data_IF_978044700911
#
_entry.id   IF_978044700911
#
_cell.length_a   1.000
_cell.length_b   1.000
_cell.length_c   1.000
_cell.angle_alpha   90.00
_cell.angle_beta   90.00
_cell.angle_gamma   90.00
#
_symmetry.space_group_name_H-M   'P 1'
#
loop_
_entity.id
_entity.type
_entity.pdbx_description
1 polymer ?
#
# COMPACT_ATOMS: atom_id res chain seq x y z
N UNK A 1 18.72 -14.51 2.12
CA UNK A 1 17.46 -13.77 2.18
C UNK A 1 17.79 -13.02 3.55
N UNK A 2 17.38 -12.15 3.69
CA UNK A 2 17.08 -11.13 4.81
C UNK A 2 15.47 -10.99 4.69
N UNK A 3 15.16 -10.80 6.47
CA UNK A 3 13.84 -10.22 6.81
C UNK A 3 14.01 -8.51 5.92
N UNK A 4 12.60 -8.08 6.02
CA UNK A 4 12.45 -6.63 5.64
C UNK A 4 13.02 -5.73 6.51
N UNK A 5 12.56 -6.51 7.41
CA UNK A 5 12.92 -5.73 8.77
C UNK A 5 14.72 -5.26 9.14
N UNK A 6 15.67 -5.99 9.05
CA UNK A 6 16.57 -6.17 8.30
C UNK A 6 17.05 -4.99 6.89
N UNK A 7 16.47 -4.69 6.37
CA UNK A 7 16.61 -3.81 5.20
C UNK A 7 16.81 -2.29 5.64
N UNK A 8 17.74 -1.62 5.02
CA UNK A 8 17.57 -0.18 4.69
C UNK A 8 18.32 0.62 3.98
N UNK A 9 17.06 0.06 3.28
CA UNK A 9 16.60 1.44 2.04
C UNK A 9 16.60 2.89 2.92
N UNK A 10 17.25 4.04 2.24
CA UNK A 10 16.69 5.41 2.85
C UNK A 10 14.88 5.25 2.51
N UNK A 11 15.06 6.08 3.01
CA UNK A 11 13.37 6.80 3.10
C UNK A 11 13.53 7.54 1.72
N UNK A 12 12.45 7.70 0.84
CA UNK A 12 11.95 8.12 -0.24
C UNK A 12 12.82 7.89 -1.23
N UNK A 13 13.46 6.20 -1.75
CA UNK A 13 14.21 6.02 -2.28
C UNK A 13 13.60 5.83 -3.37
N UNK A 14 12.75 4.66 -3.24
CA UNK A 14 11.82 4.14 -4.55
C UNK A 14 10.82 4.55 -4.71
N UNK A 15 10.57 4.72 -6.56
CA UNK A 15 9.60 5.23 -6.92
C UNK A 15 8.25 4.38 -6.68
N UNK A 16 8.16 2.69 -6.37
CA UNK A 16 7.33 2.51 -6.86
C UNK A 16 7.46 0.78 -6.04
N UNK A 17 6.94 0.70 -4.93
CA UNK A 17 6.86 -0.51 -4.10
C UNK A 17 5.76 -1.61 -5.24
N UNK A 18 6.15 -2.41 -5.13
CA UNK A 18 5.13 -3.64 -5.74
C UNK A 18 5.43 -4.81 -4.93
N UNK A 19 3.76 -5.78 -4.58
CA UNK A 19 4.77 -6.80 -3.60
C UNK A 19 3.20 -7.50 -3.41
N UNK A 20 3.30 -8.66 -2.77
CA UNK A 20 2.42 -9.53 -1.85
C UNK A 20 2.96 -9.66 -0.83
N UNK A 21 2.61 -8.69 0.35
CA UNK A 21 2.97 -8.82 1.72
C UNK A 21 2.50 -10.22 2.88
N UNK A 22 3.15 -10.47 3.71
CA UNK A 22 2.54 -11.36 3.82
C UNK A 22 2.00 -10.84 5.50
N UNK A 23 0.70 -11.82 5.28
CA UNK A 23 -0.61 -11.41 6.26
C UNK A 23 -0.41 -12.79 7.54
N UNK A 24 -0.21 -12.19 8.81
CA UNK A 24 -0.12 -12.95 10.19
C UNK A 24 -0.30 -12.51 11.22
N UNK A 25 -0.75 -12.69 12.02
CA UNK A 25 -0.63 -12.69 13.59
C UNK A 25 0.79 -12.16 14.21
N UNK A 26 2.32 -12.18 13.65
CA UNK A 26 3.43 -12.27 13.93
C UNK A 26 3.26 -10.29 14.04
N UNK A 27 4.20 -10.10 14.67
CA UNK A 27 4.73 -8.66 15.14
C UNK A 27 6.30 -8.75 14.14
N UNK A 28 6.78 -7.59 14.02
CA UNK A 28 8.12 -7.65 13.64
C UNK A 28 9.19 -6.70 14.84
N UNK A 29 9.91 -6.96 14.74
CA UNK A 29 10.55 -6.15 16.27
C UNK A 29 11.87 -5.26 14.54
N UNK A 30 11.54 -3.98 14.16
CA UNK A 30 12.11 -3.08 13.86
C UNK A 30 11.94 -1.67 14.92
N UNK A 31 13.01 -1.43 15.57
CA UNK A 31 12.86 -0.04 16.56
C UNK A 31 12.31 1.18 16.23
N UNK A 32 12.34 1.63 14.55
CA UNK A 32 11.17 2.75 14.39
C UNK A 32 9.66 2.30 14.27
N UNK A 33 8.96 0.96 14.29
CA UNK A 33 7.72 0.83 14.35
C UNK A 33 7.43 -0.01 15.64
N UNK A 34 7.90 -0.13 16.49
CA UNK A 34 7.77 -1.38 17.49
C UNK A 34 6.91 0.08 18.31
N UNK A 35 6.57 0.95 18.28
CA UNK A 35 5.89 1.87 19.34
C UNK A 35 4.55 1.87 18.50
N UNK A 36 3.92 1.43 17.64
CA UNK A 36 2.99 1.36 16.73
C UNK A 36 1.99 0.17 17.09
N UNK A 37 2.84 -1.20 17.53
CA UNK A 37 2.50 -2.43 17.21
C UNK A 37 2.02 -2.65 16.37
N UNK A 38 2.64 -2.74 15.37
CA UNK A 38 1.82 -3.35 13.97
C UNK A 38 2.40 -4.56 14.01
N UNK A 39 0.89 -5.45 12.92
CA UNK A 39 1.21 -6.96 12.48
C UNK A 39 1.99 -6.38 11.54
N UNK A 40 2.24 -7.89 10.69
CA UNK A 40 3.04 -7.99 10.07
C UNK A 40 3.10 -7.01 9.03
N UNK A 41 1.49 -6.86 8.30
CA UNK A 41 0.87 -6.63 7.22
C UNK A 41 0.95 -5.08 7.33
N UNK A 42 0.82 -4.83 8.21
CA UNK A 42 0.67 -3.14 8.65
C UNK A 42 2.32 -2.32 8.77
N UNK A 43 3.26 -3.67 9.41
CA UNK A 43 4.12 -3.09 9.37
C UNK A 43 4.95 -2.94 8.39
N UNK A 44 4.99 -3.85 6.97
CA UNK A 44 5.25 -3.88 6.08
C UNK A 44 4.54 -2.90 4.86
N UNK A 45 3.24 -2.27 5.14
CA UNK A 45 2.81 -1.76 4.74
C UNK A 45 3.36 0.27 5.12
N UNK A 46 3.54 0.30 6.24
CA UNK A 46 4.31 1.34 7.01
C UNK A 46 5.85 1.76 6.36
N UNK A 47 5.94 0.44 5.92
CA UNK A 47 8.10 1.10 5.78
C UNK A 47 8.09 1.17 4.48
N UNK A 48 7.10 0.35 3.66
CA UNK A 48 6.77 0.53 2.34
C UNK A 48 6.68 2.32 1.77
N UNK A 49 5.42 2.57 2.59
CA UNK A 49 5.64 4.04 2.27
C UNK A 49 6.58 4.76 2.67
N UNK A 50 6.93 4.58 3.95
CA UNK A 50 8.34 5.37 4.28
C UNK A 50 9.31 5.62 3.31
N UNK A 51 9.86 4.32 2.75
CA UNK A 51 10.55 4.01 1.42
C UNK A 51 10.05 4.37 0.06
N UNK A 52 9.05 4.79 -0.10
CA UNK A 52 8.54 5.56 -1.42
C UNK A 52 8.67 7.10 -1.58
N UNK A 53 9.28 7.73 -2.27
CA UNK A 53 9.18 8.68 -2.51
C UNK A 53 7.59 9.40 -2.49
N UNK A 54 7.53 11.00 -2.71
CA UNK A 54 6.03 11.70 -2.63
C UNK A 54 5.80 11.40 -3.88
N UNK A 55 4.25 11.28 -4.50
CA UNK A 55 3.96 11.17 -5.50
C UNK A 55 4.50 9.36 -5.70
N UNK A 56 5.06 8.93 -5.27
CA UNK A 56 5.27 7.53 -5.93
C UNK A 56 4.18 6.58 -5.35
N UNK A 57 4.34 4.94 -5.80
CA UNK A 57 3.08 4.69 -5.88
C UNK A 57 3.36 2.97 -4.85
N UNK A 58 2.61 2.59 -3.81
CA UNK A 58 2.74 1.33 -2.97
C UNK A 58 1.63 0.53 -3.48
N UNK A 59 1.72 -0.21 -4.54
CA UNK A 59 0.81 -1.35 -5.14
C UNK A 59 0.86 -2.77 -4.54
N UNK A 60 -0.37 -3.17 -3.26
CA UNK A 60 0.33 -4.55 -2.84
C UNK A 60 -1.09 -5.24 -2.40
N UNK A 61 -0.26 -6.65 -2.36
CA UNK A 61 -1.82 -7.33 -2.13
C UNK A 61 -2.04 -7.77 -0.39
N UNK A 62 -2.59 -7.34 0.38
CA UNK A 62 -2.92 -7.75 2.06
C UNK A 62 -3.81 -8.38 1.84
N UNK A 63 -3.77 -8.62 3.41
CA UNK A 63 -5.36 -9.25 4.37
C UNK A 63 -6.88 -8.41 4.17
N UNK A 64 -7.78 -8.82 3.93
CA UNK A 64 -8.98 -8.00 4.50
C UNK A 64 -9.05 -6.90 5.26
N UNK A 65 -8.12 -7.34 6.59
CA UNK A 65 -8.13 -6.98 7.57
C UNK A 65 -7.74 -5.79 8.03
N UNK A 66 -6.55 -4.81 6.96
CA UNK A 66 -6.18 -3.97 6.59
C UNK A 66 -7.24 -2.67 6.23
N UNK A 67 -8.55 -3.08 5.34
CA UNK A 67 -9.52 -2.49 5.05
C UNK A 67 -10.52 -2.32 5.86
N UNK A 68 -10.85 -3.94 6.22
CA UNK A 68 -11.86 -4.23 7.29
C UNK A 68 -11.92 -4.30 8.53
N UNK A 69 -10.99 -3.88 9.59
CA UNK A 69 -10.66 -4.42 10.91
C UNK A 69 -11.16 -3.20 11.49
N UNK A 70 -12.09 -3.22 12.34
CA UNK A 70 -13.13 -1.67 13.14
C UNK A 70 -12.01 -0.79 13.99
N UNK A 71 -11.36 -1.17 14.36
CA UNK A 71 -9.84 -0.04 14.75
C UNK A 71 -9.31 0.07 13.58
N UNK A 72 -9.74 1.28 13.26
CA UNK A 72 -9.30 2.57 12.22
C UNK A 72 -7.70 3.11 12.54
N UNK A 73 -6.67 2.90 13.42
CA UNK A 73 -5.92 3.48 13.79
C UNK A 73 -4.68 3.39 12.76
N UNK A 74 -4.55 1.75 11.79
CA UNK A 74 -3.38 1.62 10.87
C UNK A 74 -3.90 2.76 9.76
N UNK A 75 -5.34 2.13 8.75
CA UNK A 75 -5.83 3.00 7.78
C UNK A 75 -5.64 4.68 8.34
N UNK A 76 -5.68 5.44 9.70
CA UNK A 76 -5.62 6.75 9.94
C UNK A 76 -3.83 6.83 9.82
N UNK A 77 -3.22 6.10 10.38
CA UNK A 77 -1.87 6.06 10.02
C UNK A 77 -1.48 6.17 8.23
N UNK A 78 -2.16 4.91 7.46
CA UNK A 78 -1.88 5.20 6.09
C UNK A 78 -2.09 6.46 5.49
N UNK A 79 -3.51 7.02 5.79
CA UNK A 79 -4.34 7.62 5.15
C UNK A 79 -3.73 9.25 5.68
N UNK A 80 -2.81 9.44 6.54
CA UNK A 80 -1.83 10.53 7.38
C UNK A 80 -0.89 11.12 5.95
N UNK A 81 -0.40 9.53 5.30
CA UNK A 81 1.11 9.72 4.53
C UNK A 81 0.69 9.31 3.36
N UNK A 82 -0.50 8.99 2.90
CA UNK A 82 -0.75 8.46 1.37
C UNK A 82 -2.29 8.30 1.35
N UNK A 83 -2.05 8.80 0.01
CA UNK A 83 -3.96 8.48 -0.94
C UNK A 83 -4.26 7.59 -1.09
N UNK A 84 -5.17 6.73 -1.11
CA UNK A 84 -6.39 5.49 -1.67
C UNK A 84 -6.60 6.28 -2.89
N UNK A 85 -5.70 5.14 -4.25
CA UNK A 85 -5.91 5.73 -5.68
C UNK A 85 -7.44 4.41 -5.57
N UNK A 86 -7.12 3.30 -5.11
CA UNK A 86 -7.91 2.49 -5.17
C UNK A 86 -7.77 1.18 -4.26
N UNK A 87 -8.81 0.30 -4.08
CA UNK A 87 -8.77 -1.14 -3.81
C UNK A 87 -9.37 -2.13 -4.34
N UNK A 88 -9.12 -3.05 -4.42
CA UNK A 88 -9.85 -4.38 -5.19
C UNK A 88 -9.81 -5.39 -4.56
N UNK A 89 -11.05 -6.05 -3.73
CA UNK A 89 -11.41 -7.12 -3.23
C UNK A 89 -11.44 -8.20 -3.88
N UNK A 90 -10.64 -9.55 -3.96
CA UNK A 90 -10.41 -10.51 -4.29
C UNK A 90 -11.27 -11.55 -4.01
N UNK A 91 -11.75 -12.38 -4.28
CA UNK A 91 -12.94 -13.87 -3.75
C UNK A 91 -11.45 -14.56 -2.81
N UNK A 92 -12.05 -15.13 -2.07
CA UNK A 92 -11.49 -16.29 -1.44
C UNK A 92 -10.54 -17.38 -2.22
N UNK A 93 -11.04 -17.59 -3.04
CA UNK A 93 -10.35 -18.39 -3.52
C UNK A 93 -9.51 -17.88 -4.83
N UNK A 94 -8.87 -16.83 -5.12
CA UNK A 94 -7.99 -16.52 -6.07
C UNK A 94 -6.64 -16.69 -5.49
N UNK A 95 -6.23 -17.05 -4.99
CA UNK A 95 -4.93 -17.75 -4.53
C UNK A 95 -5.14 -19.00 -4.25
N UNK A 96 -6.09 -19.78 -4.23
CA UNK A 96 -6.49 -21.42 -3.85
C UNK A 96 -5.24 -22.57 -4.49
N UNK A 97 -5.37 -22.17 -6.04
CA UNK A 97 -4.04 -23.09 -7.02
C UNK A 97 -2.83 -22.58 -6.98
N UNK A 98 -2.50 -21.69 -6.24
CA UNK A 98 -0.95 -21.04 -6.63
C UNK A 98 -0.43 -21.22 -4.65
N UNK A 99 -0.96 -20.67 -4.56
CA UNK A 99 -1.02 -20.86 -2.68
C UNK A 99 -1.44 -21.92 -1.92
N UNK A 100 -2.54 -22.85 -2.21
CA UNK A 100 -2.97 -23.48 -1.75
C UNK A 100 -3.55 -23.06 -0.12
N UNK A 101 -4.20 -21.13 -0.31
CA UNK A 101 -5.26 -20.91 0.71
C UNK A 101 -5.99 -20.25 0.31
N UNK A 102 -7.04 -20.10 1.05
CA UNK A 102 -8.17 -19.84 1.07
C UNK A 102 -8.81 -18.10 1.95
N UNK A 103 -8.36 -17.33 1.53
CA UNK A 103 -8.24 -16.21 2.15
C UNK A 103 -8.53 -14.39 1.61
N UNK A 104 -9.41 -13.92 1.96
CA UNK A 104 -10.23 -13.19 1.19
C UNK A 104 -9.03 -11.72 1.53
N UNK A 105 -9.22 -10.92 0.03
CA UNK A 105 -7.58 -10.27 0.30
C UNK A 105 -8.18 -9.02 -0.41
N UNK A 106 -7.03 -7.89 0.01
CA UNK A 106 -7.54 -6.81 -1.42
C UNK A 106 -6.33 -6.60 -2.10
N UNK A 107 -6.18 -6.17 -3.10
CA UNK A 107 -5.05 -5.09 -3.82
C UNK A 107 -5.44 -3.67 -3.71
N UNK A 108 -4.06 -3.17 -2.93
CA UNK A 108 -4.41 -1.42 -2.56
C UNK A 108 -3.27 -1.12 -3.32
N UNK A 109 -4.01 -0.14 -3.84
CA UNK A 109 -3.34 1.07 -4.35
C UNK A 109 -2.92 2.15 -3.57
N UNK A 110 -2.05 2.78 -3.07
CA UNK A 110 -1.68 3.97 -2.41
C UNK A 110 -0.69 4.54 -2.94
N UNK A 111 -0.80 5.53 -3.15
CA UNK A 111 -0.11 7.66 -3.65
C UNK A 111 0.78 7.97 -2.15
N UNK A 112 1.97 8.35 -2.29
CA UNK A 112 2.63 8.69 -0.70
C UNK A 112 2.16 10.04 -1.16
N UNK A 113 1.81 10.86 -0.30
CA UNK A 113 1.52 12.29 -0.19
C UNK A 113 2.77 13.11 0.06
N UNK A 114 2.89 14.38 -0.32
CA UNK A 114 4.01 15.33 -0.24
C UNK A 114 3.92 15.73 1.13
N UNK A 115 2.60 15.94 1.56
CA UNK A 115 3.13 16.12 2.98
C UNK A 115 1.94 15.45 3.91
N UNK A 116 2.00 14.88 4.63
CA UNK A 116 1.35 14.51 5.62
C UNK A 116 -0.13 15.34 5.69
N UNK A 117 -1.12 14.56 6.25
CA UNK A 117 -2.80 15.29 6.43
C UNK A 117 -3.21 15.14 7.78
N UNK A 118 -3.90 15.30 8.20
CA UNK A 118 -4.86 14.88 9.68
C UNK A 118 -6.21 14.39 8.46
N UNK A 119 -5.68 12.77 8.79
CA UNK A 119 -7.09 12.14 8.05
C UNK A 119 -8.50 11.88 8.84
N UNK A 120 -9.49 12.47 7.97
CA UNK A 120 -10.82 12.44 8.48
C UNK A 120 -11.85 12.03 7.55
N UNK A 121 -13.22 11.46 7.93
CA UNK A 121 -14.17 10.74 7.24
C UNK A 121 -14.03 11.70 5.53
N UNK A 122 -14.00 13.34 5.81
CA UNK A 122 -14.17 14.12 4.57
C UNK A 122 -13.03 14.10 3.54
N UNK A 123 -11.90 13.75 4.10
CA UNK A 123 -11.10 13.83 2.99
C UNK A 123 -10.76 12.89 3.08
N UNK A 124 -10.26 11.54 3.54
CA UNK A 124 -10.19 9.92 3.72
C UNK A 124 -11.10 9.11 4.48
N UNK A 125 -12.54 9.04 3.25
CA UNK A 125 -13.65 7.99 4.05
C UNK A 125 -13.28 6.57 4.08
N UNK A 126 -12.57 6.43 3.28
CA UNK A 126 -11.90 4.29 3.76
C UNK A 126 -11.24 4.29 5.21
N UNK A 127 -11.09 5.69 5.96
CA UNK A 127 -10.49 5.47 7.37
C UNK A 127 -11.75 4.33 8.08
N UNK A 128 -13.12 4.48 7.76
CA UNK A 128 -14.02 4.08 8.29
C UNK A 128 -14.58 2.82 7.96
N UNK A 129 -15.85 1.73 8.54
CA UNK A 129 -16.17 0.86 8.73
C UNK A 129 -17.45 1.33 8.32
N UNK A 130 -18.51 0.57 7.84
CA UNK A 130 -20.09 1.23 7.45
C UNK A 130 -20.61 -0.40 7.41
N UNK A 131 -21.92 -0.44 8.15
CA UNK A 131 -22.44 -1.59 7.73
C UNK A 131 -23.38 -1.31 6.28
N UNK A 132 -23.70 -2.59 6.03
CA UNK A 132 -24.59 -2.72 4.41
C UNK A 132 -25.80 -3.10 4.67
N UNK A 133 -26.69 -3.28 3.61
CA UNK A 133 -27.81 -3.38 4.15
C UNK A 133 -28.44 -4.84 5.06
N UNK A 134 -27.26 -5.58 4.39
CA UNK A 134 -27.45 -6.80 5.39
C UNK A 134 -26.80 -7.07 6.65
N UNK A 135 -26.42 -6.16 6.80
CA UNK A 135 -25.48 -6.17 8.57
C UNK A 135 -24.22 -6.37 7.83
N UNK A 136 -23.83 -6.47 7.12
CA UNK A 136 -22.24 -6.29 7.23
C UNK A 136 -20.71 -5.33 6.62
N UNK A 137 -20.59 -5.88 8.05
CA UNK A 137 -19.16 -4.54 8.26
C UNK A 137 -18.22 -4.81 6.93
N UNK A 138 -18.32 -3.38 6.68
CA UNK A 138 -17.83 -3.30 5.24
C UNK A 138 -16.75 -1.69 5.52
N UNK A 139 -15.25 -1.98 4.32
CA UNK A 139 -15.08 -0.85 4.35
C UNK A 139 -15.65 0.30 3.75
N UNK A 140 -15.73 1.54 3.91
CA UNK A 140 -16.76 2.67 3.32
C UNK A 140 -16.57 3.16 1.74
N UNK A 141 -15.17 2.68 1.49
CA UNK A 141 -14.61 2.54 -0.32
C UNK A 141 -15.33 1.68 -0.63
N UNK A 142 -15.53 0.60 -0.05
CA UNK A 142 -16.19 -0.77 -0.80
C UNK A 142 -17.54 -0.51 -0.88
N UNK A 143 -18.38 -0.04 0.15
CA UNK A 143 -19.82 0.40 0.12
C UNK A 143 -20.06 1.12 -1.12
N UNK A 144 -18.82 2.08 -1.23
CA UNK A 144 -19.34 2.80 -2.33
C UNK A 144 -18.71 2.85 -3.93
N UNK A 145 -17.81 1.86 -3.69
CA UNK A 145 -17.30 1.42 -4.91
C UNK A 145 -18.06 -0.20 -5.25
N UNK A 146 -18.50 -0.89 -4.99
CA UNK A 146 -19.23 -2.28 -5.24
C UNK A 146 -18.44 -3.22 -6.16
N UNK A 147 -18.20 -2.01 -7.52
CA UNK A 147 -17.85 -2.81 -8.48
C UNK A 147 -16.31 -3.26 -8.13
N UNK A 148 -15.70 -2.50 -7.14
CA UNK A 148 -13.77 -3.19 -6.71
C UNK A 148 -14.27 -4.55 -6.07
N UNK A 149 -15.35 -5.08 -5.66
CA UNK A 149 -15.46 -6.52 -4.51
C UNK A 149 -15.52 -7.48 -6.20
N UNK A 150 -15.12 -8.12 -6.10
CA UNK A 150 -14.75 -9.09 -7.50
C UNK A 150 -15.79 -10.50 -6.85
N UNK A 151 -16.07 -10.41 -6.07
CA UNK A 151 -17.27 -11.81 -5.76
C UNK A 151 -18.19 -10.97 -4.73
N UNK A 152 -18.75 -12.06 -4.05
CA UNK A 152 -20.04 -12.01 -3.03
C UNK A 152 -19.73 -11.42 -1.82
N UNK A 153 -19.71 -10.88 -0.94
CA UNK A 153 -19.64 -10.31 0.93
C UNK A 153 -20.26 -11.30 1.44
N UNK A 154 -19.97 -12.10 2.46
CA UNK A 154 -21.21 -12.98 3.17
C UNK A 154 -20.86 -12.91 4.50
N UNK A 155 -21.56 -13.27 5.28
CA UNK A 155 -20.91 -14.17 6.66
C UNK A 155 -20.31 -15.40 6.49
N UNK A 156 -18.95 -15.92 7.20
CA UNK A 156 -18.38 -17.17 6.90
C UNK A 156 -18.31 -17.36 8.83
N UNK A 157 -19.07 -18.22 8.93
CA UNK A 157 -19.11 -19.18 10.03
C UNK A 157 -18.13 -19.85 10.33
N UNK A 158 -17.28 -20.29 8.96
CA UNK A 158 -16.76 -21.53 8.82
C UNK A 158 -14.61 -21.26 9.49
N UNK A 159 -14.67 -20.31 9.42
CA UNK A 159 -13.77 -19.90 9.69
C UNK A 159 -12.71 -19.69 11.11
N UNK A 160 -13.83 -19.37 11.97
CA UNK A 160 -12.94 -19.30 13.09
C UNK A 160 -13.86 -19.10 14.34
N UNK A 161 -14.77 -20.19 14.60
CA UNK A 161 -15.67 -20.64 15.28
C UNK A 161 -16.92 -19.53 15.80
N UNK A 162 -17.63 -19.08 17.34
CA UNK A 162 -18.58 -18.21 17.21
C UNK A 162 -18.34 -16.91 16.65
N UNK A 163 -17.25 -16.61 16.07
CA UNK A 163 -17.52 -14.86 15.82
C UNK A 163 -17.73 -15.03 14.20
N UNK A 164 -19.04 -14.31 13.82
CA UNK A 164 -19.18 -13.66 12.66
C UNK A 164 -18.06 -12.95 11.80
N UNK A 165 -17.00 -13.70 10.89
CA UNK A 165 -15.95 -13.05 10.03
C UNK A 165 -17.26 -12.96 8.69
N UNK A 166 -16.50 -12.06 8.16
CA UNK A 166 -17.14 -11.71 6.25
C UNK A 166 -15.93 -12.88 5.55
N UNK A 167 -16.52 -13.04 4.30
CA UNK A 167 -15.84 -13.64 3.62
C UNK A 167 -16.07 -13.13 2.00
N UNK A 168 -15.35 -13.10 0.77
CA UNK A 168 -16.02 -12.50 -0.52
C UNK A 168 -15.72 -14.08 -1.12
N UNK A 169 -16.99 -14.22 -1.13
CA UNK A 169 -17.03 -15.48 -2.06
C UNK A 169 -17.01 -15.78 -3.84
N UNK A 170 -16.05 -16.11 -4.67
CA UNK A 170 -16.16 -16.26 -5.86
C UNK A 170 -17.98 -16.20 -6.41
N UNK A 171 -18.18 -15.32 -7.36
CA UNK A 171 -19.42 -15.48 -8.24
C UNK A 171 -19.34 -16.92 -9.35
N UNK A 172 -20.37 -17.85 -8.78
CA UNK A 172 -20.00 -18.76 -10.11
C UNK A 172 -20.47 -18.29 -11.28
N UNK A 173 -19.82 -19.12 -12.32
CA UNK A 173 -19.60 -19.07 -13.77
C UNK A 173 -18.70 -18.07 -14.26
N UNK A 174 -19.06 -16.63 -13.09
CA UNK A 174 -17.93 -15.63 -13.41
C UNK A 174 -16.03 -15.98 -13.71
N UNK A 175 -15.66 -15.18 -14.81
CA UNK A 175 -14.40 -15.05 -15.36
C UNK A 175 -13.37 -14.26 -13.98
N UNK A 176 -12.92 -14.58 -13.25
CA UNK A 176 -12.20 -13.41 -12.37
C UNK A 176 -11.11 -12.17 -13.25
N UNK A 177 -10.20 -12.55 -14.28
CA UNK A 177 -9.37 -12.16 -14.69
C UNK A 177 -10.15 -10.83 -15.17
N UNK A 178 -11.33 -11.12 -16.39
CA UNK A 178 -12.01 -10.27 -16.94
C UNK A 178 -12.53 -9.42 -15.93
N UNK A 179 -13.14 -9.45 -14.69
CA UNK A 179 -13.20 -8.65 -13.59
C UNK A 179 -12.35 -8.01 -12.78
N UNK A 180 -11.37 -8.24 -13.22
CA UNK A 180 -9.68 -7.59 -12.61
C UNK A 180 -9.76 -6.40 -13.51
N UNK A 181 -9.68 -6.71 -14.76
CA UNK A 181 -9.10 -6.09 -15.76
C UNK A 181 -10.31 -4.63 -16.11
N UNK A 182 -11.47 -4.81 -15.80
CA UNK A 182 -12.49 -4.29 -15.28
C UNK A 182 -12.43 -3.43 -14.29
N UNK A 183 -12.16 -3.91 -12.96
CA UNK A 183 -11.72 -3.24 -11.95
C UNK A 183 -10.29 -1.92 -11.65
N UNK A 184 -9.15 -2.66 -12.43
CA UNK A 184 -8.30 -1.94 -12.69
C UNK A 184 -8.33 -0.75 -13.49
N UNK A 185 -9.49 -0.94 -14.72
CA UNK A 185 -9.69 0.04 -15.56
C UNK A 185 -10.62 1.31 -14.57
N UNK A 186 -11.12 1.36 -13.75
CA UNK A 186 -11.84 2.08 -12.87
C UNK A 186 -10.34 2.97 -11.97
N UNK A 187 -9.09 2.66 -11.58
CA UNK A 187 -8.45 3.08 -11.00
C UNK A 187 -8.17 4.43 -11.47
N UNK A 188 -7.88 5.54 -10.74
CA UNK A 188 -7.78 6.52 -11.00
C UNK A 188 -5.86 6.98 -10.38
N UNK A 189 -5.19 7.58 -11.17
CA UNK A 189 -3.44 7.55 -10.76
C UNK A 189 -2.92 8.25 -11.69
N UNK A 190 -2.27 9.58 -10.88
CA UNK A 190 -1.71 10.27 -12.40
C UNK A 190 0.27 10.40 -12.05
N UNK A 191 0.71 9.59 -12.26
CA UNK A 191 2.11 9.28 -12.31
C UNK A 191 2.77 11.07 -12.41
N UNK A 192 3.61 11.16 -11.06
CA UNK A 192 4.33 12.23 -10.57
C UNK A 192 5.72 11.97 -10.62
N UNK A 193 6.21 12.83 -11.82
CA UNK A 193 8.07 12.52 -12.09
C UNK A 193 8.44 13.15 -10.59
N UNK A 194 9.57 12.86 -10.31
CA UNK A 194 10.26 13.18 -9.12
C UNK A 194 11.29 14.67 -9.69
N UNK A 195 10.54 15.58 -9.14
CA UNK A 195 11.07 16.96 -9.03
C UNK A 195 11.85 16.95 -7.58
N UNK A 196 12.94 17.41 -8.13
CA UNK A 196 13.97 18.00 -7.10
C UNK A 196 13.58 19.04 -6.09
N UNK A 197 13.19 19.41 -5.61
CA UNK A 197 13.44 21.08 -5.16
C UNK A 197 14.59 21.78 -5.13
N UNK A 198 15.73 21.55 -5.37
CA UNK A 198 17.01 21.58 -5.30
C UNK A 198 17.01 22.27 -7.16
N UNK A 199 16.43 21.08 -8.19
CA UNK A 199 16.45 21.46 -9.82
C UNK A 199 15.68 22.49 -9.89
N UNK A 200 14.32 23.05 -8.81
CA UNK A 200 13.40 24.31 -9.33
C UNK A 200 14.19 25.07 -8.68
N UNK A 201 15.05 25.76 -7.65
CA UNK A 201 15.10 26.53 -7.45
C UNK A 201 16.76 27.18 -8.50
N UNK A 202 17.27 26.12 -9.25
CA UNK A 202 18.55 26.59 -10.08
C UNK A 202 18.02 26.92 -11.16
N UNK A 203 16.68 26.35 -11.63
CA UNK A 203 16.16 26.41 -13.30
C UNK A 203 17.48 25.89 -14.00
N UNK A 204 18.04 24.92 -13.72
CA UNK A 204 19.32 23.74 -14.43
C UNK A 204 18.48 22.59 -14.42
N UNK A 205 17.63 21.44 -15.38
CA UNK A 205 17.82 20.61 -16.07
C UNK A 205 19.47 19.96 -15.46
N UNK A 206 19.67 19.77 -14.61
CA UNK A 206 21.37 19.17 -13.82
C UNK A 206 20.81 17.47 -14.63
N UNK A 207 21.44 16.38 -15.30
CA UNK A 207 21.75 15.39 -15.62
C UNK A 207 22.02 14.35 -14.33
N UNK A 208 21.15 13.72 -13.95
CA UNK A 208 21.02 12.50 -12.77
C UNK A 208 21.06 11.28 -13.70
N UNK A 209 21.84 10.86 -12.17
CA UNK A 209 21.68 9.29 -12.82
C UNK A 209 20.85 8.47 -11.31
N UNK A 210 20.30 7.47 -11.69
CA UNK A 210 19.40 6.61 -10.68
C UNK A 210 20.18 6.34 -9.26
N UNK A 211 19.62 6.38 -8.46
CA UNK A 211 20.08 6.43 -6.97
C UNK A 211 20.84 5.30 -6.70
N UNK A 212 22.05 4.95 -5.94
CA UNK A 212 22.75 4.43 -5.78
C UNK A 212 21.97 3.64 -3.97
N UNK A 213 21.75 2.23 -3.85
CA UNK A 213 20.63 1.67 -2.88
C UNK A 213 22.31 1.76 -1.75
N UNK A 214 23.48 1.73 -2.03
CA UNK A 214 24.75 2.12 -0.97
C UNK A 214 24.58 3.21 -0.24
N UNK A 215 24.49 4.39 -1.05
CA UNK A 215 24.54 5.54 -0.71
C UNK A 215 23.26 6.67 0.22
N UNK A 216 23.43 6.64 1.30
CA UNK A 216 22.44 7.31 1.66
C UNK A 216 21.83 8.30 1.03
N UNK A 217 20.57 8.53 1.43
CA UNK A 217 19.56 9.80 0.77
C UNK A 217 19.78 10.76 1.54
N UNK A 218 19.93 12.70 0.89
CA UNK A 218 20.41 13.51 1.47
C UNK A 218 21.95 13.53 1.47
N UNK A 219 22.65 12.80 0.92
CA UNK A 219 24.25 12.62 0.95
C UNK A 219 25.27 12.54 -0.19
N UNK A 220 26.27 12.96 -0.06
CA UNK A 220 27.11 13.44 -1.45
C UNK A 220 27.62 12.12 -1.55
N UNK A 221 28.05 11.90 -2.97
CA UNK A 221 28.99 10.70 -3.33
C UNK A 221 29.72 11.23 -4.48
N UNK A 222 30.68 10.13 -4.78
CA UNK A 222 31.42 10.74 -6.37
C UNK A 222 31.13 9.47 -6.92
N UNK A 223 30.57 9.62 -8.45
CA UNK A 223 30.92 8.29 -9.31
C UNK A 223 32.00 9.15 -10.29
N UNK A 224 32.63 8.07 -11.16
CA UNK A 224 33.30 8.44 -11.99
C UNK A 224 33.91 10.26 -11.75
N UNK A 225 34.82 10.22 -10.79
CA UNK A 225 35.44 11.41 -10.51
C UNK A 225 34.78 12.81 -10.30
N UNK A 226 33.66 12.54 -10.02
CA UNK A 226 32.37 13.51 -10.09
C UNK A 226 31.58 13.61 -8.75
N UNK A 227 30.73 14.72 -8.30
CA UNK A 227 30.13 14.65 -7.27
C UNK A 227 28.58 14.74 -7.58
N UNK A 228 27.91 13.86 -6.87
CA UNK A 228 26.65 13.97 -6.93
C UNK A 228 25.68 13.91 -5.84
N UNK A 229 25.12 14.60 -5.68
CA UNK A 229 23.94 14.77 -4.50
C UNK A 229 22.93 13.78 -4.67
N UNK A 230 22.85 12.55 -3.93
CA UNK A 230 21.62 12.10 -3.36
C UNK A 230 20.49 12.09 -3.09
N UNK A 231 19.12 12.28 -3.62
CA UNK A 231 18.02 12.73 -3.30
C UNK A 231 16.93 11.86 -4.14
N UNK A 232 16.20 11.17 -2.92
CA UNK A 232 15.00 10.58 -3.26
C UNK A 232 15.65 9.03 -4.10
N UNK A 233 15.35 8.89 -5.09
CA UNK A 233 15.28 8.04 -6.28
C UNK A 233 16.16 8.02 -7.19
N UNK A 234 17.08 9.58 -6.96
CA UNK A 234 17.95 10.06 -8.04
C UNK A 234 19.18 10.68 -7.49
N UNK A 235 20.70 10.44 -8.20
CA UNK A 235 21.67 11.43 -7.68
C UNK A 235 21.70 12.52 -8.96
N UNK A 236 22.04 13.38 -8.31
CA UNK A 236 22.22 14.99 -9.20
C UNK A 236 23.79 15.65 -9.10
N UNK A 237 23.95 15.98 -10.26
CA UNK A 237 25.54 16.71 -10.53
C UNK A 237 25.46 17.47 -9.20
N UNK A 238 26.32 18.03 -9.06
CA UNK A 238 27.08 19.17 -7.77
C UNK A 238 27.68 20.15 -8.66
#
# INVERSE_FOLDING_TARGET
VKGFEQTSYPDHFFDVVIGNIPFNSIRVDDPRYNRHNFRIHDYFLAKSLDQVRPGGIVAVITSKYTMDKANSKVRRYLAQRAELLGAIRLPNNAFKQVAGTEATTDILFLQKREREIVPDEDNSPWISIEETEDGLPLNTYFVEHPEMVLGEMVFDESMFGNEKTTACHPIPGDDLNERLERAVSYLEGEYHEATSEYAEEKGVLKASLPADPAVRNFSFTVVDDTIYFQENSRMYLQ
#
